data_IF_638230405758
#
_entry.id   IF_638230405758
#
_cell.length_a   1.000
_cell.length_b   1.000
_cell.length_c   1.000
_cell.angle_alpha   90.00
_cell.angle_beta   90.00
_cell.angle_gamma   90.00
#
_symmetry.space_group_name_H-M   'P 1'
#
loop_
_entity.id
_entity.type
_entity.pdbx_description
1 polymer ?
#
# COMPACT_ATOMS: atom_id res chain seq x y z
N UNK A 1 -29.83 24.60 5.54
CA UNK A 1 -28.85 24.70 6.73
C UNK A 1 -27.40 24.29 6.30
N UNK A 2 -26.85 25.71 6.92
CA UNK A 2 -26.04 26.80 6.36
C UNK A 2 -24.36 25.89 6.32
N UNK A 3 -23.66 26.15 5.22
CA UNK A 3 -22.05 26.12 4.91
C UNK A 3 -21.15 26.46 5.90
N UNK A 4 -21.81 27.21 6.87
CA UNK A 4 -21.18 27.32 8.34
C UNK A 4 -21.14 26.42 9.10
N UNK A 5 -22.30 25.38 9.17
CA UNK A 5 -21.76 24.55 10.14
C UNK A 5 -20.91 23.10 9.90
N UNK A 6 -21.20 22.86 8.76
CA UNK A 6 -19.86 22.07 7.85
C UNK A 6 -18.22 22.13 8.32
N UNK A 7 -18.63 24.10 7.53
CA UNK A 7 -17.12 24.67 8.35
C UNK A 7 -16.49 24.21 9.74
N UNK A 8 -17.32 24.59 10.78
CA UNK A 8 -17.22 24.09 11.81
C UNK A 8 -17.15 22.62 12.20
N UNK A 9 -17.38 21.49 11.35
CA UNK A 9 -17.44 20.46 11.91
C UNK A 9 -15.84 20.24 11.37
N UNK A 10 -16.05 20.57 9.96
CA UNK A 10 -14.40 20.58 9.29
C UNK A 10 -13.50 20.97 10.30
N UNK A 11 -13.08 22.22 10.82
CA UNK A 11 -12.17 22.65 12.10
C UNK A 11 -12.14 21.82 12.98
N UNK A 12 -13.24 21.03 13.72
CA UNK A 12 -13.07 20.20 14.40
C UNK A 12 -12.63 18.88 14.39
N UNK A 13 -12.87 18.48 13.15
CA UNK A 13 -12.60 17.55 12.21
C UNK A 13 -10.79 17.75 12.31
N UNK A 14 -10.40 18.08 11.47
CA UNK A 14 -8.90 18.56 12.00
C UNK A 14 -8.35 18.91 12.46
N UNK A 15 -9.04 19.21 14.07
CA UNK A 15 -8.43 19.23 15.49
C UNK A 15 -7.71 17.80 15.85
N UNK A 16 -9.17 16.90 16.12
CA UNK A 16 -9.35 15.37 16.40
C UNK A 16 -8.16 14.89 15.51
N UNK A 17 -7.81 14.74 14.14
CA UNK A 17 -6.75 14.30 13.49
C UNK A 17 -5.33 14.68 13.99
N UNK A 18 -5.36 16.35 14.24
CA UNK A 18 -4.28 16.28 14.39
C UNK A 18 -3.56 16.14 15.84
N UNK A 19 -4.59 15.44 17.08
CA UNK A 19 -4.31 15.50 18.26
C UNK A 19 -4.22 13.81 18.15
N UNK A 20 -5.04 13.05 17.05
CA UNK A 20 -4.72 11.58 16.92
C UNK A 20 -2.80 11.22 16.37
N UNK A 21 -3.14 12.14 15.01
CA UNK A 21 -1.28 11.79 14.76
C UNK A 21 -0.14 12.27 15.74
N UNK A 22 -0.39 13.40 16.59
CA UNK A 22 0.19 13.40 17.94
C UNK A 22 0.77 12.19 18.97
N UNK A 23 -0.55 11.78 19.28
CA UNK A 23 -0.75 10.66 20.18
C UNK A 23 0.02 9.32 19.27
N UNK A 24 -0.23 9.04 18.09
CA UNK A 24 0.55 7.81 16.99
C UNK A 24 1.91 8.06 17.49
N UNK A 25 2.51 9.19 16.64
CA UNK A 25 4.08 9.88 16.87
C UNK A 25 4.31 9.60 18.66
N UNK A 26 3.49 9.78 19.76
CA UNK A 26 4.27 9.55 20.95
C UNK A 26 4.34 8.43 21.11
N UNK A 27 3.49 7.24 20.35
CA UNK A 27 3.09 5.62 20.81
C UNK A 27 3.90 5.28 19.94
N UNK A 28 4.77 5.85 18.63
CA UNK A 28 5.86 5.65 18.21
C UNK A 28 7.34 5.21 18.52
N UNK A 29 7.41 5.73 19.55
CA UNK A 29 8.60 5.79 20.18
C UNK A 29 9.91 5.79 19.34
N UNK A 30 11.16 5.95 19.80
CA UNK A 30 12.28 6.85 19.52
C UNK A 30 12.78 6.44 18.62
N UNK A 31 12.42 5.62 17.89
CA UNK A 31 12.64 4.72 16.52
C UNK A 31 11.79 5.30 14.67
N UNK A 32 11.14 6.50 15.41
CA UNK A 32 10.38 7.25 14.52
C UNK A 32 10.33 8.49 14.29
N UNK A 33 10.91 9.12 13.36
CA UNK A 33 11.39 10.85 13.67
C UNK A 33 10.18 11.31 13.05
N UNK A 34 9.26 12.26 14.30
CA UNK A 34 7.96 12.94 13.38
C UNK A 34 8.79 13.84 12.39
N UNK A 35 7.68 13.52 11.09
CA UNK A 35 7.53 13.45 9.61
C UNK A 35 6.92 15.40 10.10
N UNK A 36 8.00 16.14 10.25
CA UNK A 36 7.80 17.65 10.26
C UNK A 36 8.09 18.21 8.66
N UNK A 37 7.15 19.25 7.98
CA UNK A 37 7.47 19.32 6.97
C UNK A 37 6.28 19.41 5.72
N UNK A 38 6.19 19.60 5.12
CA UNK A 38 5.89 19.45 3.20
C UNK A 38 6.94 17.62 3.07
N UNK A 39 5.74 16.63 2.80
CA UNK A 39 6.41 15.65 2.36
C UNK A 39 7.69 15.78 1.26
N UNK A 40 9.26 15.79 1.96
CA UNK A 40 9.90 15.77 1.31
C UNK A 40 10.02 15.10 -0.24
N UNK A 41 9.07 14.98 -0.92
CA UNK A 41 9.12 14.16 -1.97
C UNK A 41 8.29 15.16 -2.86
N UNK A 42 8.65 15.44 -4.27
CA UNK A 42 6.82 15.87 -5.13
C UNK A 42 6.78 15.24 -5.25
N UNK A 43 4.80 15.44 -5.66
CA UNK A 43 3.94 14.31 -6.11
C UNK A 43 4.78 13.53 -7.40
N UNK A 44 5.58 13.91 -8.15
CA UNK A 44 6.34 13.61 -9.32
C UNK A 44 7.22 12.57 -8.34
N UNK A 45 8.01 12.88 -7.40
CA UNK A 45 8.64 11.87 -6.70
C UNK A 45 8.00 10.47 -6.20
N UNK A 46 6.75 10.91 -5.37
CA UNK A 46 5.85 10.13 -4.53
C UNK A 46 5.70 9.12 -5.86
N UNK A 47 4.78 9.56 -6.69
CA UNK A 47 4.66 8.81 -7.84
C UNK A 47 5.48 7.88 -8.58
N UNK A 48 6.92 8.44 -8.77
CA UNK A 48 7.94 7.12 -8.81
C UNK A 48 8.36 6.30 -8.24
N UNK A 49 8.20 6.38 -6.44
CA UNK A 49 8.30 5.71 -5.77
C UNK A 49 7.32 4.55 -5.71
N UNK A 50 6.04 4.80 -5.95
CA UNK A 50 5.09 3.96 -5.85
C UNK A 50 5.09 3.66 -7.26
N UNK A 51 5.36 4.07 -8.49
CA UNK A 51 5.92 3.16 -9.29
C UNK A 51 6.98 2.04 -9.22
N UNK A 52 7.74 2.23 -8.91
CA UNK A 52 8.82 1.66 -8.60
C UNK A 52 8.66 0.30 -7.59
N UNK A 53 7.87 0.45 -5.81
CA UNK A 53 7.64 -0.13 -5.29
C UNK A 53 5.92 -1.40 -6.09
N UNK A 54 5.68 -0.73 -7.22
CA UNK A 54 4.72 -1.65 -7.51
C UNK A 54 5.17 -2.64 -8.85
N UNK A 55 6.47 -1.71 -9.55
CA UNK A 55 7.35 -2.71 -10.64
C UNK A 55 8.21 -4.03 -9.74
N UNK A 56 8.25 -3.61 -8.44
CA UNK A 56 9.32 -4.74 -7.09
C UNK A 56 8.07 -5.73 -6.88
N UNK A 57 7.06 -5.36 -6.53
CA UNK A 57 5.72 -6.46 -6.03
C UNK A 57 5.32 -7.04 -7.27
N UNK A 58 5.32 -6.44 -8.36
CA UNK A 58 4.83 -7.75 -9.86
C UNK A 58 6.05 -8.40 -9.98
N UNK A 59 7.58 -8.09 -9.37
CA UNK A 59 8.19 -9.36 -10.25
C UNK A 59 8.48 -10.25 -8.97
N UNK A 60 8.25 -9.85 -8.05
CA UNK A 60 8.11 -10.67 -6.29
C UNK A 60 7.06 -11.78 -7.26
N UNK A 61 5.76 -11.36 -7.24
CA UNK A 61 4.61 -12.10 -7.09
C UNK A 61 4.75 -12.97 -8.41
N UNK A 62 5.32 -12.58 -9.57
CA UNK A 62 5.54 -13.35 -10.71
C UNK A 62 5.98 -14.36 -10.94
N UNK A 63 6.94 -14.48 -9.72
CA UNK A 63 8.12 -15.92 -9.26
C UNK A 63 7.49 -16.89 -8.57
N UNK A 64 6.18 -16.62 -8.22
CA UNK A 64 5.32 -17.54 -7.59
C UNK A 64 4.00 -17.90 -8.36
N UNK A 65 3.52 -17.57 -9.82
CA UNK A 65 2.61 -17.83 -10.73
C UNK A 65 2.99 -19.68 -10.80
N UNK A 66 3.94 -20.07 -11.03
CA UNK A 66 4.10 -21.33 -10.92
C UNK A 66 4.06 -22.46 -10.63
N UNK A 67 3.33 -23.85 -10.52
CA UNK A 67 3.06 -24.94 -9.38
C UNK A 67 4.61 -25.47 -8.94
N UNK A 68 5.43 -25.62 -10.06
CA UNK A 68 6.75 -25.94 -10.16
C UNK A 68 7.99 -25.74 -9.46
N UNK A 69 7.88 -24.05 -9.52
CA UNK A 69 8.53 -22.96 -8.60
C UNK A 69 8.34 -23.04 -7.36
N UNK A 70 6.87 -23.38 -7.06
CA UNK A 70 6.01 -23.34 -5.80
C UNK A 70 6.42 -24.36 -4.94
N UNK A 71 5.97 -26.08 -5.81
CA UNK A 71 6.47 -27.11 -4.99
C UNK A 71 7.90 -27.26 -5.07
N UNK A 72 8.91 -26.50 -5.91
CA UNK A 72 10.00 -26.38 -5.42
C UNK A 72 10.63 -25.51 -4.37
N UNK A 73 9.75 -25.01 -3.60
CA UNK A 73 10.19 -24.07 -2.88
C UNK A 73 9.64 -24.55 -1.09
N UNK A 74 8.50 -24.99 -1.29
CA UNK A 74 7.98 -26.03 -0.54
C UNK A 74 7.45 -27.15 -0.65
N UNK A 75 8.58 -28.59 -0.73
CA UNK A 75 8.43 -29.70 -1.08
C UNK A 75 7.53 -30.39 -0.57
N UNK A 76 6.85 -29.95 0.88
CA UNK A 76 5.86 -30.62 1.91
C UNK A 76 4.54 -30.40 1.85
N UNK A 77 4.45 -29.12 0.89
CA UNK A 77 2.97 -29.05 0.87
C UNK A 77 2.25 -29.98 0.03
N UNK A 78 1.07 -29.80 0.27
CA UNK A 78 -0.04 -30.79 -0.50
C UNK A 78 -0.05 -29.71 -2.41
N UNK A 79 -0.65 -30.92 -3.09
CA UNK A 79 -1.19 -30.06 -4.35
C UNK A 79 -2.43 -29.36 -4.14
N UNK A 80 -3.29 -29.11 -3.05
CA UNK A 80 -3.95 -28.32 -2.86
C UNK A 80 -3.59 -26.97 -2.49
N UNK A 81 -2.18 -26.60 -1.46
CA UNK A 81 -2.14 -25.99 -0.87
C UNK A 81 -1.30 -24.99 -2.27
N UNK A 82 -0.31 -25.77 -3.26
CA UNK A 82 0.73 -25.28 -3.98
C UNK A 82 -0.43 -24.59 -4.94
N UNK A 83 -1.34 -25.10 -5.27
CA UNK A 83 -2.24 -24.74 -5.65
C UNK A 83 -2.80 -23.61 -5.77
N UNK A 84 -3.51 -23.02 -4.58
CA UNK A 84 -3.66 -22.06 -3.54
C UNK A 84 -2.73 -20.97 -4.06
N UNK A 85 -1.70 -21.23 -3.35
CA UNK A 85 -0.94 -20.06 -3.05
C UNK A 85 -0.29 -19.89 -4.77
N UNK A 86 -0.33 -20.40 -6.02
CA UNK A 86 -0.30 -20.22 -7.30
C UNK A 86 -1.26 -19.37 -7.40
N UNK A 87 -2.98 -19.65 -7.25
CA UNK A 87 -3.62 -18.33 -7.75
C UNK A 87 -3.90 -17.33 -6.60
N UNK A 88 -3.04 -17.04 -5.33
CA UNK A 88 -3.04 -16.36 -4.29
C UNK A 88 -2.21 -15.23 -5.27
N UNK A 89 -0.60 -15.88 -5.76
CA UNK A 89 -0.28 -14.75 -6.51
C UNK A 89 -0.28 -14.03 -7.52
N UNK A 90 -1.18 -14.62 -8.68
CA UNK A 90 -2.16 -14.59 -9.86
C UNK A 90 -3.06 -13.30 -9.60
N UNK A 91 -3.84 -13.84 -8.40
CA UNK A 91 -4.83 -12.50 -7.98
C UNK A 91 -4.09 -11.41 -7.80
N UNK A 92 -2.44 -11.34 -6.83
CA UNK A 92 -2.31 -10.57 -6.43
C UNK A 92 -1.39 -9.42 -7.64
N UNK A 93 -1.08 -10.66 -8.22
CA UNK A 93 -0.58 -9.70 -9.96
C UNK A 93 -1.69 -9.17 -10.73
N UNK A 94 -2.86 -9.14 -10.72
CA UNK A 94 -3.37 -8.79 -11.55
C UNK A 94 -4.31 -7.44 -10.76
N UNK A 95 -4.56 -7.68 -9.25
CA UNK A 95 -4.71 -6.24 -8.86
C UNK A 95 -3.64 -5.36 -9.02
N UNK A 96 -1.96 -5.40 -8.73
CA UNK A 96 -1.30 -4.13 -9.00
C UNK A 96 -1.37 -4.12 -10.47
N UNK A 97 -1.73 -4.55 -11.51
CA UNK A 97 -1.81 -4.46 -12.82
C UNK A 97 -3.18 -3.90 -13.21
N UNK A 98 -4.28 -4.12 -12.48
CA UNK A 98 -5.48 -3.38 -12.79
C UNK A 98 -4.83 -1.95 -12.09
N UNK A 99 -4.66 -1.81 -11.05
CA UNK A 99 -4.29 -0.43 -9.97
C UNK A 99 -3.42 0.34 -10.77
N UNK A 100 -2.61 -0.13 -11.93
CA UNK A 100 -1.89 0.39 -13.00
C UNK A 100 -2.66 1.04 -13.61
N UNK A 101 -3.65 0.70 -14.71
CA UNK A 101 -4.61 0.82 -15.51
C UNK A 101 -5.34 2.68 -15.00
N UNK A 102 -5.70 2.13 -13.63
CA UNK A 102 -6.86 3.54 -13.53
C UNK A 102 -5.55 4.45 -12.95
N UNK A 103 -4.79 4.54 -13.06
CA UNK A 103 -3.25 5.73 -12.94
C UNK A 103 -2.86 6.49 -13.86
N UNK A 104 -3.36 5.98 -15.19
CA UNK A 104 -3.18 6.35 -16.68
C UNK A 104 -3.63 7.62 -16.77
N UNK A 105 -3.14 9.12 -16.76
CA UNK A 105 -3.66 10.00 -17.55
C UNK A 105 -4.14 9.93 -18.63
N UNK A 106 -5.71 10.37 -19.07
CA UNK A 106 -5.72 10.59 -20.20
C UNK A 106 -5.42 11.59 -20.92
#
# INVERSE_FOLDING_TARGET
>A
MSNTRQRAQWAEHLKDEAAELRAQQVSAGSTHSPVEGPLPHSADALESAVHAERERCCAIASRWTSEAEVHRAFAEWTEWETRAAVEMARAILRGIREGQRGDSPA
#
